data_IF_273375509203
#
_entry.id   IF_273375509203
#
_cell.length_a   1.000
_cell.length_b   1.000
_cell.length_c   1.000
_cell.angle_alpha   90.00
_cell.angle_beta   90.00
_cell.angle_gamma   90.00
#
_symmetry.space_group_name_H-M   'P 1'
#
loop_
_entity.id
_entity.type
_entity.pdbx_description
1 polymer ?
#
# COMPACT_ATOMS: atom_id res chain seq x y z
N UNK A 1 25.30 -13.24 -6.78
CA UNK A 1 23.94 -13.78 -6.00
C UNK A 1 22.80 -12.96 -6.34
N UNK A 2 22.27 -13.84 -6.64
CA UNK A 2 20.74 -13.48 -6.64
C UNK A 2 19.88 -13.19 -5.55
N UNK A 3 18.91 -11.82 -5.86
CA UNK A 3 18.37 -11.69 -4.31
C UNK A 3 17.25 -12.51 -4.51
N UNK A 4 17.05 -13.27 -3.24
CA UNK A 4 15.99 -13.88 -2.82
C UNK A 4 14.62 -13.27 -3.65
N UNK A 5 14.12 -14.42 -3.91
CA UNK A 5 12.17 -13.76 -4.65
C UNK A 5 11.43 -13.03 -2.99
N UNK A 6 11.97 -13.50 -2.21
CA UNK A 6 11.15 -13.08 -0.94
C UNK A 6 11.35 -11.87 -0.15
N UNK A 7 12.88 -11.69 -0.25
CA UNK A 7 13.50 -9.86 -0.59
C UNK A 7 12.81 -8.83 -1.48
N UNK A 8 13.01 -9.19 -2.71
CA UNK A 8 12.68 -8.80 -3.76
C UNK A 8 11.20 -8.27 -3.47
N UNK A 9 10.36 -9.45 -2.87
CA UNK A 9 8.98 -8.81 -3.17
C UNK A 9 8.60 -7.77 -1.66
N UNK A 10 9.66 -8.09 -0.80
CA UNK A 10 9.79 -6.73 0.60
C UNK A 10 9.86 -5.38 -0.06
N UNK A 11 11.19 -5.31 -0.80
CA UNK A 11 11.62 -4.46 -1.50
C UNK A 11 10.75 -3.35 -2.37
N UNK A 12 10.00 -4.14 -3.38
CA UNK A 12 9.21 -3.55 -4.13
C UNK A 12 8.22 -2.89 -3.25
N UNK A 13 7.57 -3.45 -2.34
CA UNK A 13 6.21 -2.67 -1.36
C UNK A 13 7.02 -1.49 -0.68
N UNK A 14 8.35 -1.73 -0.08
CA UNK A 14 9.13 -0.47 0.52
C UNK A 14 8.94 0.64 -0.55
N UNK A 15 9.40 0.30 -2.20
CA UNK A 15 9.89 0.94 -2.86
C UNK A 15 8.30 1.58 -3.26
N UNK A 16 7.32 1.44 -3.49
CA UNK A 16 5.80 1.79 -3.37
C UNK A 16 5.60 2.92 -2.03
N UNK A 17 5.92 2.42 -1.15
CA UNK A 17 6.04 3.60 -0.30
C UNK A 17 6.86 4.94 -0.19
N UNK A 18 7.98 4.69 -0.48
CA UNK A 18 8.85 5.85 -1.12
C UNK A 18 8.35 6.60 -1.89
N UNK A 19 7.56 5.81 -3.30
CA UNK A 19 6.99 6.51 -3.93
C UNK A 19 6.19 7.56 -3.91
N UNK A 20 5.18 7.08 -2.80
CA UNK A 20 4.20 7.88 -2.08
C UNK A 20 4.62 8.91 -1.33
N UNK A 21 5.95 8.64 -0.56
CA UNK A 21 6.72 9.61 0.22
C UNK A 21 7.03 11.43 -1.17
N UNK A 22 7.24 10.68 -1.77
CA UNK A 22 7.96 11.72 -2.77
C UNK A 22 6.92 12.45 -3.64
N UNK A 23 5.52 11.73 -4.08
CA UNK A 23 4.77 12.29 -4.11
C UNK A 23 4.11 13.42 -3.57
N UNK A 24 3.66 12.47 -1.79
CA UNK A 24 3.23 13.76 -1.13
C UNK A 24 4.29 14.81 -0.62
N UNK A 25 5.24 14.79 -0.96
CA UNK A 25 6.84 16.00 -1.35
C UNK A 25 6.26 16.84 -2.28
N UNK A 26 6.20 16.47 -3.06
CA UNK A 26 5.98 17.39 -4.69
C UNK A 26 4.64 18.09 -4.45
N UNK A 27 3.74 17.30 -3.99
CA UNK A 27 2.43 18.20 -3.38
C UNK A 27 2.51 19.57 -2.54
N UNK A 28 3.26 19.18 -1.41
CA UNK A 28 3.56 20.25 -0.61
C UNK A 28 4.58 21.41 -0.85
N UNK A 29 5.35 20.83 -2.01
CA UNK A 29 6.66 22.23 -2.19
C UNK A 29 5.28 22.81 -3.78
N UNK A 30 4.95 22.33 -4.65
CA UNK A 30 4.19 22.80 -5.41
C UNK A 30 2.93 23.39 -5.22
N UNK A 31 3.42 25.14 -5.22
CA UNK A 31 1.93 25.62 -4.81
C UNK A 31 0.64 25.55 -6.00
N UNK A 32 0.29 24.26 -5.96
CA UNK A 32 -1.12 24.18 -6.74
C UNK A 32 -2.41 24.89 -6.31
N UNK A 33 -3.25 26.29 -7.02
CA UNK A 33 -3.71 26.69 -6.59
C UNK A 33 -4.97 25.77 -6.24
N UNK A 34 -6.06 26.01 -5.17
CA UNK A 34 -6.95 24.58 -5.01
C UNK A 34 -6.95 23.61 -5.31
N UNK A 35 -5.69 22.86 -5.22
CA UNK A 35 -5.66 20.83 -5.30
C UNK A 35 -6.08 20.92 -3.61
N UNK A 36 -6.85 20.51 -3.40
CA UNK A 36 -7.14 19.47 -1.90
C UNK A 36 -6.79 18.27 -1.85
N UNK A 37 -5.49 18.63 -1.40
CA UNK A 37 -4.81 17.15 -0.68
C UNK A 37 -5.60 16.50 0.01
N UNK A 38 -6.63 16.48 0.32
CA UNK A 38 -7.47 15.96 2.12
C UNK A 38 -8.13 15.63 1.82
N UNK A 39 -8.85 16.14 -0.10
CA UNK A 39 -10.21 15.10 -0.76
C UNK A 39 -9.71 14.44 -1.58
N UNK A 40 -8.16 14.77 -2.04
CA UNK A 40 -7.79 13.99 -3.52
C UNK A 40 -7.48 12.60 -3.49
N UNK A 41 -6.04 12.86 -2.39
CA UNK A 41 -4.99 12.19 -2.36
C UNK A 41 -5.10 11.23 -0.94
N UNK A 42 -5.27 12.35 0.25
CA UNK A 42 -5.32 12.15 1.21
C UNK A 42 -6.21 10.76 2.12
N UNK A 43 -7.64 10.37 1.40
CA UNK A 43 -8.30 9.27 1.57
C UNK A 43 -7.46 7.72 0.90
N UNK A 44 -6.63 8.18 -0.15
CA UNK A 44 -5.85 7.02 -1.01
C UNK A 44 -5.31 6.43 -0.26
N UNK A 45 -3.93 7.19 0.20
CA UNK A 45 -2.81 7.25 0.67
C UNK A 45 -3.28 6.66 2.58
N UNK A 46 -4.25 7.47 3.09
CA UNK A 46 -4.76 6.64 4.07
C UNK A 46 -5.16 5.07 4.02
N UNK A 47 -5.83 4.97 2.87
CA UNK A 47 -6.54 3.66 2.67
C UNK A 47 -5.30 2.67 2.46
N UNK A 48 -4.46 2.94 1.72
CA UNK A 48 -2.94 2.10 1.57
C UNK A 48 -2.12 1.95 2.53
N UNK A 49 -2.10 2.71 3.18
CA UNK A 49 -1.09 2.71 4.81
C UNK A 49 -1.84 1.71 5.83
N UNK A 50 -3.57 2.08 5.98
CA UNK A 50 -4.18 0.98 6.49
C UNK A 50 -4.22 -0.45 6.23
N UNK A 51 -3.39 -0.66 5.04
CA UNK A 51 -3.74 -1.89 4.39
C UNK A 51 -2.52 -2.43 5.09
N UNK A 52 -1.25 -1.56 4.60
CA UNK A 52 0.12 -2.50 5.43
C UNK A 52 0.25 -2.35 6.61
N UNK A 53 -0.38 -1.75 7.59
CA UNK A 53 -0.71 -1.47 9.15
C UNK A 53 -1.39 -3.12 9.53
N UNK A 54 -2.77 -3.29 8.56
CA UNK A 54 -3.02 -4.73 8.81
C UNK A 54 -2.47 -5.74 8.89
N UNK A 55 -1.63 -5.79 7.42
CA UNK A 55 -0.97 -6.85 7.08
C UNK A 55 0.51 -7.19 8.23
N UNK A 56 0.98 -6.42 8.22
CA UNK A 56 1.97 -6.07 9.72
C UNK A 56 1.56 -6.36 10.70
N UNK A 57 0.67 -5.97 11.32
CA UNK A 57 -0.09 -6.21 12.64
C UNK A 57 -0.68 -7.70 12.43
N UNK A 58 -1.05 -8.26 11.65
CA UNK A 58 -1.67 -9.57 11.62
C UNK A 58 -0.37 -11.00 11.42
N UNK A 59 0.41 -9.95 10.92
CA UNK A 59 2.14 -10.70 11.19
C UNK A 59 2.57 -10.78 12.38
N UNK A 60 2.32 -10.11 13.38
CA UNK A 60 3.15 -10.05 14.52
C UNK A 60 2.36 -10.87 15.94
N UNK A 61 1.04 -12.12 15.06
CA UNK A 61 0.76 -12.58 16.37
C UNK A 61 0.97 -14.36 15.56
N UNK A 62 2.20 -15.00 15.79
CA UNK A 62 2.46 -16.03 15.80
C UNK A 62 1.95 -17.35 16.83
N UNK A 63 1.52 -18.37 16.59
CA UNK A 63 1.55 -18.90 15.09
C UNK A 63 0.26 -18.25 14.00
N UNK A 64 -0.53 -17.63 14.64
CA UNK A 64 -1.82 -17.50 13.85
C UNK A 64 -1.61 -16.29 13.18
N UNK A 65 -1.31 -16.30 11.80
CA UNK A 65 -1.04 -15.18 10.88
C UNK A 65 -2.53 -14.66 10.47
N UNK A 66 -3.14 -13.99 11.58
CA UNK A 66 -4.55 -13.23 11.18
C UNK A 66 -4.57 -12.01 10.42
N UNK A 67 -4.99 -11.55 9.24
CA UNK A 67 -4.91 -10.53 8.72
C UNK A 67 -6.34 -9.82 8.47
N UNK A 68 -6.76 -8.95 9.20
CA UNK A 68 -7.89 -8.02 8.64
C UNK A 68 -7.99 -6.71 8.59
N UNK A 69 -8.40 -6.88 6.95
CA UNK A 69 -8.22 -5.50 6.30
C UNK A 69 -9.15 -4.84 6.31
N UNK A 70 -10.31 -5.10 6.73
CA UNK A 70 -11.52 -4.33 6.95
C UNK A 70 -11.86 -3.73 8.45
N UNK A 71 -10.53 -4.21 9.76
CA UNK A 71 -10.84 -3.89 10.82
C UNK A 71 -9.52 -2.36 11.01
N UNK A 72 -10.11 -1.04 10.37
CA UNK A 72 -9.21 -0.44 10.30
C UNK A 72 -9.21 1.20 11.48
N UNK A 73 -8.39 1.46 11.85
CA UNK A 73 -8.65 2.51 12.51
C UNK A 73 -8.92 3.95 11.95
N UNK A 74 -9.00 4.07 10.86
CA UNK A 74 -9.98 5.56 9.69
C UNK A 74 -9.10 6.53 10.48
N UNK A 75 -7.83 6.67 10.61
CA UNK A 75 -7.20 7.84 11.06
C UNK A 75 -6.84 8.99 9.99
N UNK A 76 -7.93 9.78 10.57
CA UNK A 76 -8.57 10.80 9.60
C UNK A 76 -7.64 12.61 9.66
N UNK A 77 -6.39 12.00 10.60
CA UNK A 77 -5.31 13.15 10.92
C UNK A 77 -4.42 12.60 9.34
N UNK A 78 -4.27 11.26 9.07
CA UNK A 78 -3.35 10.75 8.18
C UNK A 78 -4.13 11.22 6.73
N UNK A 79 -5.45 11.58 6.80
CA UNK A 79 -5.84 12.29 5.41
C UNK A 79 -5.84 13.59 5.41
N UNK A 80 -5.73 13.84 6.27
CA UNK A 80 -5.57 15.91 6.40
C UNK A 80 -4.37 16.36 6.29
N UNK A 81 -3.39 15.58 6.85
CA UNK A 81 -1.80 16.07 7.53
C UNK A 81 -0.88 15.35 6.26
N UNK A 82 -0.48 15.74 5.57
CA UNK A 82 0.40 15.37 4.79
C UNK A 82 2.24 14.57 5.78
N UNK A 83 2.57 15.48 6.45
CA UNK A 83 3.37 15.48 7.64
C UNK A 83 3.31 13.99 8.54
N UNK A 84 1.82 13.75 9.20
CA UNK A 84 1.36 12.50 9.65
C UNK A 84 1.67 11.66 8.92
N UNK A 85 0.87 11.53 7.29
CA UNK A 85 1.41 10.35 6.44
C UNK A 85 2.70 10.58 6.43
N UNK A 86 3.64 11.07 5.67
CA UNK A 86 4.73 10.46 5.75
C UNK A 86 5.80 10.40 6.59
N UNK A 87 5.41 10.10 8.39
CA UNK A 87 6.06 9.82 9.01
C UNK A 87 5.57 8.25 9.73
N UNK A 88 3.85 7.75 9.29
CA UNK A 88 3.95 6.93 9.41
C UNK A 88 4.50 5.70 8.53
N UNK A 89 4.44 6.24 6.67
CA UNK A 89 4.91 5.56 5.91
C UNK A 89 6.26 5.14 6.26
N UNK A 90 7.21 6.03 6.81
CA UNK A 90 8.52 5.79 7.32
C UNK A 90 9.08 4.62 8.35
N UNK A 91 7.65 4.94 9.33
CA UNK A 91 7.68 3.77 10.52
C UNK A 91 7.11 2.23 9.50
N UNK A 92 6.78 2.10 8.69
CA UNK A 92 6.33 0.72 8.26
C UNK A 92 6.85 0.69 7.56
N UNK A 93 8.10 1.86 6.61
CA UNK A 93 9.14 1.42 5.51
C UNK A 93 10.07 0.36 6.82
N UNK A 94 10.47 1.13 7.85
CA UNK A 94 11.74 0.50 9.22
C UNK A 94 11.37 -1.24 9.13
N UNK A 95 9.92 -1.41 9.69
CA UNK A 95 9.45 -2.17 10.12
C UNK A 95 9.36 -3.28 8.80
N UNK A 96 9.07 -2.64 7.10
CA UNK A 96 9.52 -3.94 6.54
C UNK A 96 10.93 -4.17 5.86
N UNK A 97 11.36 -3.12 6.40
CA UNK A 97 13.13 -3.17 6.01
C UNK A 97 13.69 -3.89 7.58
N UNK A 98 13.43 -4.25 8.51
CA UNK A 98 13.84 -5.19 9.70
C UNK A 98 13.39 -6.53 8.93
N UNK A 99 12.32 -6.72 7.67
CA UNK A 99 12.22 -7.89 7.64
C UNK A 99 12.71 -8.55 6.35
N UNK A 100 12.81 -7.38 5.47
CA UNK A 100 14.16 -7.97 4.64
C UNK A 100 16.15 -8.05 5.50
N UNK A 101 16.06 -7.31 6.09
CA UNK A 101 17.58 -7.62 6.93
C UNK A 101 17.10 -9.21 7.67
N UNK A 102 16.57 -9.82 7.89
CA UNK A 102 16.06 -10.70 8.24
C UNK A 102 16.20 -11.93 6.72
N UNK A 103 16.57 -11.51 5.87
CA UNK A 103 16.25 -12.24 4.91
C UNK A 103 14.80 -12.32 4.06
N UNK A 104 13.74 -11.15 4.77
CA UNK A 104 12.57 -11.96 4.35
C UNK A 104 11.93 -13.32 5.02
N UNK A 105 10.57 -12.86 5.03
CA UNK A 105 9.27 -14.06 5.47
C UNK A 105 9.49 -14.87 4.16
N UNK A 106 9.52 -16.05 4.14
CA UNK A 106 8.79 -17.29 3.54
C UNK A 106 7.89 -16.79 2.82
N UNK A 107 7.50 -16.81 1.41
CA UNK A 107 6.71 -16.29 1.07
C UNK A 107 5.19 -17.12 1.14
N UNK A 108 5.78 -18.22 1.20
CA UNK A 108 4.56 -19.70 1.04
C UNK A 108 4.54 -20.08 2.63
N UNK A 109 4.81 -19.28 3.78
CA UNK A 109 4.22 -19.04 5.03
C UNK A 109 2.55 -18.71 4.85
N UNK A 110 1.69 -19.47 5.53
CA UNK A 110 0.41 -19.67 6.06
C UNK A 110 -0.11 -18.69 6.60
N UNK A 111 -0.78 -17.46 6.09
CA UNK A 111 -1.86 -16.65 7.00
C UNK A 111 -3.43 -16.66 6.90
N UNK A 112 -3.61 -16.05 7.35
CA UNK A 112 -5.42 -16.37 7.65
C UNK A 112 -5.71 -14.58 7.36
N UNK A 113 -6.77 -14.21 6.12
CA UNK A 113 -7.74 -12.98 5.84
C UNK A 113 -9.34 -13.67 6.26
N UNK A 114 -9.21 -12.12 7.31
CA UNK A 114 -10.15 -12.44 7.71
C UNK A 114 -11.28 -11.54 7.01
N UNK A 115 -12.42 -11.17 6.62
CA UNK A 115 -13.61 -10.07 6.25
C UNK A 115 -14.95 -10.50 6.46
N UNK A 116 -15.36 -8.76 6.76
CA UNK A 116 -17.18 -8.56 7.05
C UNK A 116 -17.89 -8.65 6.01
N UNK A 117 -18.12 -9.68 5.42
CA UNK A 117 -19.58 -9.33 4.68
C UNK A 117 -21.00 -9.06 5.09
N UNK A 118 -21.64 -7.88 4.76
CA UNK A 118 -22.99 -7.70 4.95
C UNK A 118 -23.48 -8.59 4.17
N UNK A 119 -24.56 -9.67 4.76
CA UNK A 119 -25.30 -11.09 4.30
C UNK A 119 -26.92 -10.10 4.16
N UNK A 120 -26.87 -9.21 3.59
CA UNK A 120 -28.51 -8.87 3.23
C UNK A 120 -29.46 -8.85 4.49
N UNK A 121 -30.22 -9.69 4.60
CA UNK A 121 -31.45 -9.33 5.99
C UNK A 121 -30.38 -10.52 6.92
N UNK A 122 -29.58 -11.19 6.57
CA UNK A 122 -29.49 -12.08 7.62
C UNK A 122 -27.68 -11.27 8.63
N UNK A 123 -27.90 -10.11 8.45
CA UNK A 123 -27.09 -9.51 9.38
C UNK A 123 -25.53 -9.72 8.19
N UNK A 124 -24.35 -9.57 9.65
CA UNK A 124 -22.84 -9.79 9.31
C UNK A 124 -22.67 -11.12 8.65
N UNK A 125 -21.73 -11.23 8.08
CA UNK A 125 -20.78 -12.63 8.02
C UNK A 125 -19.70 -12.47 8.13
N UNK A 126 -18.71 -13.58 8.95
CA UNK A 126 -17.13 -13.38 8.89
C UNK A 126 -17.04 -14.28 8.31
N UNK A 127 -15.76 -14.02 7.25
CA UNK A 127 -15.31 -15.30 6.74
C UNK A 127 -13.73 -14.83 6.48
N UNK A 128 -13.07 -16.03 7.00
CA UNK A 128 -11.92 -16.44 7.05
C UNK A 128 -11.28 -17.53 5.94
N UNK A 129 -10.85 -16.93 5.12
CA UNK A 129 -9.54 -17.57 4.07
C UNK A 129 -8.27 -17.54 4.18
N UNK A 130 -7.99 -18.77 3.96
CA UNK A 130 -6.09 -18.89 4.04
C UNK A 130 -5.85 -18.40 2.86
N UNK A 131 -4.33 -18.29 3.39
CA UNK A 131 -3.49 -17.24 2.24
C UNK A 131 -2.29 -17.42 2.84
N UNK A 132 -1.02 -16.69 1.82
CA UNK A 132 0.28 -16.93 1.84
C UNK A 132 0.79 -15.43 2.48
N UNK A 133 1.62 -15.22 2.97
CA UNK A 133 2.58 -14.33 2.97
C UNK A 133 2.87 -13.31 1.41
N UNK A 134 3.56 -14.15 0.62
CA UNK A 134 3.82 -13.71 -0.74
C UNK A 134 1.92 -13.14 -1.76
N UNK A 135 1.24 -14.04 -1.16
CA UNK A 135 0.23 -13.40 -2.19
C UNK A 135 -0.53 -12.26 -1.28
N UNK A 136 -0.03 -12.26 0.06
CA UNK A 136 -0.36 -10.83 0.30
C UNK A 136 0.21 -9.95 0.45
N UNK A 137 1.64 -9.84 0.08
CA UNK A 137 2.66 -8.62 -0.26
C UNK A 137 2.33 -8.45 -1.82
N UNK A 138 1.87 -9.49 -2.98
CA UNK A 138 1.56 -9.21 -4.52
C UNK A 138 0.15 -8.04 -4.22
N UNK A 139 -0.94 -8.48 -3.00
CA UNK A 139 -2.18 -7.53 -3.08
C UNK A 139 -1.96 -6.38 -3.13
N UNK A 140 -1.22 -6.27 -1.84
CA UNK A 140 -0.73 -4.95 -1.01
C UNK A 140 -0.22 -4.23 -2.60
N UNK A 141 0.98 -4.76 -3.17
CA UNK A 141 1.49 -4.10 -3.96
C UNK A 141 0.65 -3.67 -5.38
N UNK A 142 -0.07 -4.45 -5.61
CA UNK A 142 -1.49 -4.19 -6.86
C UNK A 142 -2.40 -3.04 -6.01
N UNK A 143 -2.92 -3.48 -5.02
CA UNK A 143 -3.77 -2.55 -5.06
C UNK A 143 -2.76 -0.84 -4.34
N UNK A 144 -1.90 -1.20 -3.90
CA UNK A 144 -1.39 0.47 -3.92
C UNK A 144 -1.40 1.16 -5.15
N UNK A 145 -0.81 0.25 -6.55
CA UNK A 145 -0.56 0.64 -7.81
C UNK A 145 -2.06 0.89 -8.47
N UNK A 146 -2.94 0.19 -8.20
CA UNK A 146 -4.55 0.78 -8.01
C UNK A 146 -4.47 2.41 -7.41
N UNK A 147 -4.36 2.37 -6.61
CA UNK A 147 -5.02 3.83 -5.47
C UNK A 147 -3.94 4.87 -6.25
N UNK A 148 -2.49 4.73 -6.60
CA UNK A 148 -1.71 5.52 -7.01
C UNK A 148 -1.63 6.24 -8.47
N UNK A 149 -2.98 5.22 -9.73
CA UNK A 149 -3.25 5.37 -10.85
C UNK A 149 -4.23 6.58 -10.37
N UNK A 150 -5.30 5.91 -9.27
CA UNK A 150 -6.25 7.20 -9.13
C UNK A 150 -5.78 8.35 -8.68
N UNK A 151 -4.83 8.60 -7.90
CA UNK A 151 -4.27 9.86 -7.49
C UNK A 151 -3.45 10.53 -8.64
N UNK A 152 -2.87 9.57 -9.34
CA UNK A 152 -2.18 10.17 -10.77
C UNK A 152 -3.33 11.00 -11.69
N UNK A 153 -4.63 10.42 -11.96
CA UNK A 153 -5.52 11.40 -12.37
C UNK A 153 -6.09 12.24 -12.01
N UNK A 154 -6.06 12.66 -10.82
CA UNK A 154 -6.50 13.35 -10.06
C UNK A 154 -5.84 14.83 -9.66
N UNK A 155 -4.74 13.92 -9.88
CA UNK A 155 -3.11 14.78 -9.70
C UNK A 155 -2.96 16.25 -11.31
N UNK A 156 -3.26 14.78 -12.58
CA UNK A 156 -3.06 14.84 -13.89
C UNK A 156 -4.43 16.40 -13.96
N UNK A 157 -5.39 16.30 -13.55
CA UNK A 157 -6.67 17.76 -13.97
C UNK A 157 -5.94 18.54 -13.46
N UNK A 158 -5.59 18.38 -12.18
CA UNK A 158 -5.15 19.74 -11.62
C UNK A 158 -3.83 20.29 -11.98
N UNK A 159 -3.21 19.56 -12.97
CA UNK A 159 -2.25 20.49 -13.61
C UNK A 159 -1.10 19.95 -13.21
N UNK A 160 -0.84 18.53 -12.38
CA UNK A 160 0.38 18.31 -11.74
C UNK A 160 0.62 16.98 -12.32
N UNK A 161 2.05 16.79 -12.74
CA UNK A 161 2.75 15.45 -13.60
C UNK A 161 2.83 15.40 -12.56
N UNK A 162 2.78 13.82 -12.03
CA UNK A 162 3.50 12.92 -11.41
C UNK A 162 4.58 11.88 -12.16
N UNK A 163 4.83 12.23 -13.29
CA UNK A 163 5.97 11.75 -14.24
C UNK A 163 5.06 9.98 -15.18
N UNK A 164 5.84 9.30 -15.94
CA UNK A 164 4.76 8.64 -16.77
C UNK A 164 4.94 7.05 -16.28
N UNK A 165 5.88 6.83 -15.02
CA UNK A 165 6.14 5.78 -14.37
C UNK A 165 4.68 5.65 -12.84
N UNK A 166 4.63 6.94 -12.39
CA UNK A 166 3.59 6.69 -10.99
C UNK A 166 2.18 6.57 -11.71
N UNK A 167 1.56 4.60 -10.56
CA UNK A 167 0.36 4.47 -10.63
C UNK A 167 0.31 3.45 -12.13
N UNK A 168 1.41 3.23 -12.59
CA UNK A 168 1.33 2.32 -13.83
C UNK A 168 2.25 0.60 -12.74
N UNK A 169 1.02 -0.72 -13.38
CA UNK A 169 2.00 -1.48 -13.08
C UNK A 169 3.26 -2.02 -13.35
N UNK A 170 3.96 -2.90 -12.69
CA UNK A 170 5.21 -3.00 -13.30
C UNK A 170 5.35 -4.01 -14.98
N UNK A 171 3.92 -4.69 -15.28
CA UNK A 171 3.92 -5.37 -15.93
C UNK A 171 3.65 -4.67 -17.43
N UNK A 172 3.16 -3.12 -16.99
CA UNK A 172 2.84 -2.18 -18.06
C UNK A 172 4.20 -1.76 -18.48
N UNK A 173 4.91 -1.21 -17.62
CA UNK A 173 6.19 -0.51 -17.71
C UNK A 173 7.03 -1.38 -18.34
N UNK A 174 6.77 -2.81 -17.98
CA UNK A 174 7.92 -3.94 -18.55
C UNK A 174 7.38 -3.64 -20.85
N UNK A 175 5.89 -3.91 -20.60
CA UNK A 175 5.30 -3.73 -22.13
C UNK A 175 5.96 -2.79 -22.69
N UNK A 176 5.68 -1.85 -22.33
CA UNK A 176 5.98 -0.61 -22.65
C UNK A 176 7.60 -0.18 -23.30
N UNK A 177 8.69 -0.67 -22.30
CA UNK A 177 9.77 -0.41 -22.82
C UNK A 177 10.69 -1.72 -24.05
N UNK A 178 9.94 -2.72 -24.55
CA UNK A 178 9.57 -3.73 -25.24
C UNK A 178 9.75 -3.35 -26.45
N UNK A 179 8.47 -2.46 -26.70
CA UNK A 179 7.92 -1.42 -27.82
C UNK A 179 8.91 -0.73 -28.16
N UNK A 180 10.09 0.17 -27.39
CA UNK A 180 11.17 1.20 -27.83
C UNK A 180 12.52 0.53 -27.60
#
# INVERSE_FOLDING_TARGET
>A
MSELPAVRLWLYNINLLTQATFMIGRLQTEAIPAFDYARAVGPHIRHVIEHYLSFLGGLGHAPDYRIAYDVRSRNLAMQSQPVITVAKIQELQRHMQAQVDRGGRALDMVASVQTVFQSGENGEMDVAVPSTVGRELLFLSSHTVHHFALIAHYCKLAGVDLGERFGKAPSTVAFEQRQH
#
